data_IF_853187951186
#
_entry.id   IF_853187951186
#
_cell.length_a   1.000
_cell.length_b   1.000
_cell.length_c   1.000
_cell.angle_alpha   90.00
_cell.angle_beta   90.00
_cell.angle_gamma   90.00
#
_symmetry.space_group_name_H-M   'P 1'
#
loop_
_entity.id
_entity.type
_entity.pdbx_description
1 polymer ?
#
# COMPACT_ATOMS: atom_id res chain seq x y z
N UNK A 1 -14.15 12.68 -4.21
CA UNK A 1 -12.87 12.33 -4.01
C UNK A 1 -12.75 10.95 -4.20
N UNK A 2 -12.11 9.76 -4.76
CA UNK A 2 -12.46 8.54 -5.13
C UNK A 2 -11.07 7.81 -4.39
N UNK A 3 -11.42 6.74 -3.40
CA UNK A 3 -10.45 5.96 -2.58
C UNK A 3 -10.33 4.60 -2.96
N UNK A 4 -9.37 4.08 -2.73
CA UNK A 4 -9.11 2.28 -3.11
C UNK A 4 -8.44 2.07 -1.93
N UNK A 5 -9.33 0.52 -1.37
CA UNK A 5 -8.38 -0.18 -0.55
C UNK A 5 -8.13 -1.21 -1.27
N UNK A 6 -6.62 -1.71 -0.73
CA UNK A 6 -5.66 -2.76 -1.17
C UNK A 6 -5.76 -3.08 0.11
N UNK A 7 -5.98 -4.54 0.36
CA UNK A 7 -6.55 -5.11 1.85
C UNK A 7 -5.82 -6.69 1.32
N UNK A 8 -5.79 -7.63 2.21
CA UNK A 8 -5.64 -8.83 2.76
C UNK A 8 -4.23 -8.79 3.69
N UNK A 9 -3.78 -10.59 3.41
CA UNK A 9 -3.16 -11.06 4.93
C UNK A 9 -1.57 -10.42 4.38
N UNK A 10 -0.93 -10.70 5.45
CA UNK A 10 0.66 -10.99 4.98
C UNK A 10 1.31 -11.60 4.16
N UNK A 11 2.35 -11.01 3.34
CA UNK A 11 2.74 -11.72 1.96
C UNK A 11 1.92 -12.35 1.09
N UNK A 12 1.21 -11.43 0.63
CA UNK A 12 -0.06 -11.91 -0.63
C UNK A 12 -0.01 -10.61 -1.90
N UNK A 13 1.55 -10.16 -1.51
CA UNK A 13 1.77 -9.39 -2.70
C UNK A 13 0.98 -7.81 -2.85
N UNK A 14 0.20 -7.55 -2.03
CA UNK A 14 -0.31 -6.01 -1.91
C UNK A 14 0.77 -4.94 -1.79
N UNK A 15 1.89 -5.15 -1.90
CA UNK A 15 2.58 -3.43 -1.82
C UNK A 15 2.67 -3.72 -3.64
N UNK A 16 3.41 -4.84 -4.09
CA UNK A 16 3.48 -5.07 -5.40
C UNK A 16 2.31 -4.52 -6.39
N UNK A 17 1.30 -5.32 -6.17
CA UNK A 17 -0.27 -5.01 -6.65
C UNK A 17 -0.39 -3.08 -6.49
N UNK A 18 0.01 -2.62 -5.17
CA UNK A 18 -0.54 -1.15 -4.90
C UNK A 18 0.20 -0.24 -5.65
N UNK A 19 1.47 -0.26 -5.83
CA UNK A 19 2.64 0.34 -6.84
C UNK A 19 2.38 -0.10 -8.29
N UNK A 20 1.88 -0.84 -9.16
CA UNK A 20 1.41 -1.26 -10.06
C UNK A 20 -0.09 -0.50 -10.28
N UNK A 21 -0.95 -0.14 -9.43
CA UNK A 21 -2.43 0.29 -9.53
C UNK A 21 -2.05 1.96 -9.45
N UNK A 22 -1.23 2.57 -9.18
CA UNK A 22 -0.74 3.67 -8.21
C UNK A 22 -0.14 4.17 -9.78
N UNK A 23 0.90 3.23 -10.47
CA UNK A 23 1.20 3.46 -11.92
C UNK A 23 0.52 4.20 -13.12
N UNK A 24 -0.49 3.02 -12.81
CA UNK A 24 -1.87 2.71 -14.05
C UNK A 24 -3.16 4.06 -13.37
N UNK A 25 -2.92 4.52 -12.41
CA UNK A 25 -3.80 5.42 -11.92
C UNK A 25 -3.56 6.72 -11.78
N UNK A 26 -2.21 6.62 -11.72
CA UNK A 26 -1.71 8.05 -11.78
C UNK A 26 -1.83 8.42 -9.75
N UNK A 27 -1.97 7.58 -8.76
CA UNK A 27 -2.35 7.88 -7.64
C UNK A 27 -1.49 7.85 -6.55
N UNK A 28 -1.68 7.89 -5.66
CA UNK A 28 -1.00 8.06 -4.52
C UNK A 28 -0.88 6.87 -3.45
N UNK A 29 -0.05 5.98 -2.90
CA UNK A 29 -0.10 5.34 -1.92
C UNK A 29 -0.15 5.74 -0.64
N UNK A 30 -1.37 5.37 -0.05
CA UNK A 30 -1.25 5.91 1.68
C UNK A 30 -0.74 4.15 2.39
N UNK A 31 0.54 4.51 2.79
CA UNK A 31 0.22 3.08 3.73
C UNK A 31 -0.58 2.97 5.18
N UNK A 32 -1.51 2.29 4.75
CA UNK A 32 -1.98 1.71 6.58
C UNK A 32 -1.82 0.30 7.70
N UNK A 33 -0.77 -0.02 7.33
CA UNK A 33 0.72 -0.77 8.24
C UNK A 33 0.88 0.32 9.31
N UNK A 34 0.23 -0.71 10.55
CA UNK A 34 0.65 0.12 11.74
C UNK A 34 1.95 0.11 12.24
N UNK A 35 2.83 -1.08 11.97
CA UNK A 35 3.96 -1.41 12.03
C UNK A 35 4.96 -0.53 11.40
N UNK A 36 4.60 0.00 9.98
CA UNK A 36 5.90 0.14 8.73
C UNK A 36 5.49 2.24 9.63
N UNK A 37 5.12 2.04 10.36
CA UNK A 37 4.88 3.94 11.21
C UNK A 37 6.36 4.28 11.47
N UNK A 38 7.02 3.04 12.34
CA UNK A 38 7.92 3.23 12.71
C UNK A 38 9.13 2.89 12.20
N UNK A 39 10.30 4.44 12.24
CA UNK A 39 11.26 4.34 11.63
C UNK A 39 12.57 3.27 12.57
N UNK A 40 13.39 2.80 11.54
CA UNK A 40 14.07 1.76 12.05
C UNK A 40 13.59 0.34 12.66
N UNK A 41 12.35 0.62 12.35
CA UNK A 41 11.95 -0.96 12.41
C UNK A 41 11.37 -1.59 10.69
N UNK A 42 13.14 -1.86 10.17
CA UNK A 42 12.24 -2.56 9.24
C UNK A 42 12.31 -4.46 8.72
#
# INVERSE_FOLDING_TARGET
>A
MKVVFIVGPTCTGKSSFALEAAAKLGGVILNADSIQVYKYFD
#
